data_IF_100786651985
#
_entry.id   IF_100786651985
#
_cell.length_a   1.000
_cell.length_b   1.000
_cell.length_c   1.000
_cell.angle_alpha   90.00
_cell.angle_beta   90.00
_cell.angle_gamma   90.00
#
_symmetry.space_group_name_H-M   'P 1'
#
loop_
_entity.id
_entity.type
_entity.pdbx_description
1 polymer ?
#
# COMPACT_ATOMS: atom_id res chain seq x y z
N UNK A 1 -11.03 -17.93 -13.79
CA UNK A 1 -11.94 -17.67 -12.73
C UNK A 1 -11.51 -16.59 -11.48
N UNK A 2 -12.54 -15.57 -11.72
CA UNK A 2 -12.17 -14.70 -10.67
C UNK A 2 -12.56 -15.19 -9.11
N UNK A 3 -11.47 -14.61 -9.01
CA UNK A 3 -10.94 -14.99 -7.27
C UNK A 3 -11.98 -13.90 -6.17
N UNK A 4 -13.03 -14.41 -6.00
CA UNK A 4 -13.95 -13.44 -4.82
C UNK A 4 -13.37 -13.37 -3.94
N UNK A 5 -12.86 -11.83 -3.60
CA UNK A 5 -12.15 -11.45 -2.77
C UNK A 5 -13.64 -11.20 -1.63
N UNK A 6 -13.02 -11.18 -0.38
CA UNK A 6 -13.80 -11.18 0.78
C UNK A 6 -13.73 -9.82 1.03
N UNK A 7 -14.68 -9.28 1.60
CA UNK A 7 -14.93 -7.44 2.04
C UNK A 7 -14.78 -7.60 3.33
N UNK A 8 -14.44 -6.95 4.05
CA UNK A 8 -14.59 -6.58 5.55
C UNK A 8 -14.93 -5.23 5.68
N UNK A 9 -15.52 -4.92 6.70
CA UNK A 9 -16.09 -4.05 7.33
C UNK A 9 -14.97 -3.01 8.04
N UNK A 10 -14.87 -1.77 7.96
CA UNK A 10 -14.04 -0.84 8.75
C UNK A 10 -13.94 -1.27 10.20
N UNK A 11 -15.03 -1.42 10.95
CA UNK A 11 -15.38 -1.25 12.50
C UNK A 11 -14.86 -2.69 12.57
N UNK A 12 -15.18 -3.80 11.69
CA UNK A 12 -14.50 -5.36 11.94
C UNK A 12 -13.61 -5.72 12.09
N UNK A 13 -12.66 -4.69 10.83
CA UNK A 13 -11.19 -4.81 11.00
C UNK A 13 -10.42 -4.20 11.76
N UNK A 14 -11.26 -3.06 12.71
CA UNK A 14 -10.37 -1.98 13.88
C UNK A 14 -10.42 -2.71 15.16
N UNK A 15 -11.86 -3.36 15.28
CA UNK A 15 -11.89 -4.26 16.21
C UNK A 15 -11.04 -5.84 16.09
N UNK A 16 -10.53 -6.01 15.01
CA UNK A 16 -9.47 -7.00 15.06
C UNK A 16 -8.18 -6.77 15.04
N UNK A 17 -7.56 -5.77 15.36
CA UNK A 17 -6.75 -4.92 15.83
C UNK A 17 -6.41 -5.02 17.04
N UNK A 18 -7.76 -4.60 17.77
CA UNK A 18 -8.23 -4.33 19.30
C UNK A 18 -7.78 -5.53 19.69
N UNK A 19 -8.37 -6.67 19.26
CA UNK A 19 -8.08 -8.04 19.86
C UNK A 19 -6.74 -8.74 19.85
N UNK A 20 -6.30 -8.51 18.42
CA UNK A 20 -4.97 -8.35 18.57
C UNK A 20 -3.68 -7.97 20.12
N UNK A 21 -4.01 -6.97 20.01
CA UNK A 21 -3.43 -5.58 21.34
C UNK A 21 -3.82 -6.49 22.32
N UNK A 22 -5.43 -6.89 22.82
CA UNK A 22 -5.88 -8.16 23.68
C UNK A 22 -5.05 -9.44 23.98
N UNK A 23 -4.97 -9.72 23.22
CA UNK A 23 -3.76 -11.22 23.06
C UNK A 23 -2.64 -11.14 22.86
N UNK A 24 -1.83 -9.79 23.56
CA UNK A 24 -0.52 -9.50 23.73
C UNK A 24 -0.20 -9.62 22.48
N UNK A 25 -0.28 -8.96 21.51
CA UNK A 25 0.42 -9.09 19.69
C UNK A 25 0.03 -10.54 19.72
N UNK A 26 -0.74 -11.64 19.46
CA UNK A 26 -0.60 -12.92 18.97
C UNK A 26 -1.65 -12.82 18.16
N UNK A 27 -1.11 -12.26 17.10
CA UNK A 27 -1.73 -12.58 15.28
C UNK A 27 -2.74 -14.08 14.95
N UNK A 28 -1.75 -15.13 15.73
CA UNK A 28 -2.08 -16.59 15.01
C UNK A 28 -3.61 -16.98 15.69
N UNK A 29 -3.58 -16.65 16.84
CA UNK A 29 -4.59 -17.10 17.08
C UNK A 29 -5.84 -16.38 17.23
N UNK A 30 -5.90 -14.48 17.16
CA UNK A 30 -6.93 -14.04 16.82
C UNK A 30 -7.28 -14.30 15.65
N UNK A 31 -6.55 -14.86 14.85
CA UNK A 31 -6.91 -15.39 13.44
C UNK A 31 -7.65 -16.20 12.88
N UNK A 32 -7.16 -17.29 14.43
CA UNK A 32 -7.90 -18.50 14.71
C UNK A 32 -9.35 -18.18 15.27
N UNK A 33 -9.31 -17.40 16.10
CA UNK A 33 -10.74 -16.65 16.97
C UNK A 33 -11.82 -16.30 15.74
N UNK A 34 -11.26 -14.99 15.06
CA UNK A 34 -11.94 -14.48 13.42
C UNK A 34 -11.96 -15.33 12.72
N UNK A 35 -11.36 -16.79 12.50
CA UNK A 35 -11.88 -17.60 11.60
C UNK A 35 -11.35 -16.88 9.87
N UNK A 36 -10.65 -16.42 10.24
CA UNK A 36 -10.01 -15.32 8.67
C UNK A 36 -7.98 -15.57 8.61
N UNK A 37 -7.83 -15.63 7.61
CA UNK A 37 -6.60 -15.80 7.21
C UNK A 37 -5.71 -15.07 7.93
N UNK A 38 -4.67 -15.50 8.73
CA UNK A 38 -3.59 -15.58 9.12
C UNK A 38 -3.03 -14.40 8.47
N UNK A 39 -2.90 -14.46 7.19
CA UNK A 39 -2.27 -13.65 6.52
C UNK A 39 -2.83 -12.06 5.62
N UNK A 40 -3.67 -12.27 5.84
CA UNK A 40 -4.99 -10.96 6.03
C UNK A 40 -4.93 -10.35 7.07
N UNK A 41 -4.93 -10.93 8.51
CA UNK A 41 -5.05 -10.21 9.76
C UNK A 41 -3.80 -9.65 9.75
N UNK A 42 -2.40 -10.64 9.42
CA UNK A 42 -1.27 -9.74 9.55
C UNK A 42 -0.94 -8.52 8.76
N UNK A 43 -1.24 -8.36 7.73
CA UNK A 43 -1.48 -7.47 6.43
C UNK A 43 -2.48 -5.80 7.36
N UNK A 44 -3.50 -6.19 7.36
CA UNK A 44 -4.36 -5.64 8.84
C UNK A 44 -3.44 -4.83 9.96
N UNK A 45 -2.75 -5.51 10.56
CA UNK A 45 -1.56 -5.73 11.98
C UNK A 45 -0.58 -4.41 11.56
N UNK A 46 0.10 -4.32 10.19
CA UNK A 46 1.28 -4.03 9.51
C UNK A 46 0.61 -2.69 9.14
N UNK A 47 -0.50 -2.74 8.56
CA UNK A 47 -1.20 -1.32 8.15
C UNK A 47 -1.99 -0.71 9.56
N UNK A 48 -2.42 -1.44 10.51
CA UNK A 48 -2.59 -0.33 11.73
C UNK A 48 -1.31 -0.13 12.07
N UNK A 49 -0.29 -0.68 12.43
CA UNK A 49 1.04 -0.15 13.02
C UNK A 49 1.77 1.15 12.14
N UNK A 50 1.55 0.89 10.86
CA UNK A 50 1.92 2.21 9.98
C UNK A 50 1.11 3.20 9.71
N UNK A 51 -0.09 3.16 10.91
CA UNK A 51 -1.03 4.40 10.39
C UNK A 51 -2.43 4.42 9.62
N UNK A 52 -2.27 3.49 8.80
CA UNK A 52 -2.62 3.47 7.06
C UNK A 52 -3.95 3.14 7.49
N UNK A 53 -4.76 2.13 8.05
CA UNK A 53 -5.70 1.38 8.42
C UNK A 53 -6.93 2.10 9.01
N UNK A 54 -7.97 2.24 8.01
CA UNK A 54 -9.31 3.36 8.51
C UNK A 54 -9.60 2.47 9.92
N UNK A 55 -10.30 2.99 10.62
CA UNK A 55 -10.71 2.68 12.11
C UNK A 55 -9.85 2.37 13.20
N UNK A 56 -8.39 2.42 12.82
CA UNK A 56 -7.85 2.40 13.96
C UNK A 56 -7.56 3.81 14.72
N UNK A 57 -7.43 3.60 15.76
CA UNK A 57 -6.29 5.14 16.92
C UNK A 57 -5.70 5.62 16.09
N UNK A 58 -4.93 5.05 15.41
CA UNK A 58 -3.24 5.37 14.91
C UNK A 58 -3.47 6.05 13.29
N UNK A 59 -4.98 5.67 12.69
CA UNK A 59 -5.45 5.75 11.68
C UNK A 59 -5.16 7.76 11.23
N UNK A 60 -4.30 7.94 10.27
CA UNK A 60 -4.32 9.24 9.69
C UNK A 60 -4.96 9.15 8.35
N UNK A 61 -5.70 9.94 8.16
CA UNK A 61 -6.33 10.30 6.51
C UNK A 61 -4.81 10.94 5.94
N UNK A 62 -3.99 11.89 6.06
CA UNK A 62 -3.69 12.74 5.65
C UNK A 62 -2.32 11.65 5.28
N UNK A 63 -1.87 11.47 6.42
CA UNK A 63 -0.93 10.17 6.23
C UNK A 63 -0.93 9.11 4.73
N UNK A 64 -2.08 8.56 4.69
CA UNK A 64 -2.49 8.02 3.33
C UNK A 64 -2.97 8.41 2.33
N UNK A 65 -3.11 9.94 2.33
CA UNK A 65 -3.18 11.09 1.22
C UNK A 65 -2.00 11.34 0.37
N UNK A 66 -0.83 11.91 1.35
CA UNK A 66 0.88 11.90 1.16
C UNK A 66 1.36 10.69 0.90
N UNK A 67 0.89 9.45 0.93
CA UNK A 67 1.42 7.93 0.45
C UNK A 67 0.89 8.25 -0.72
N UNK A 68 -0.19 8.16 -1.09
CA UNK A 68 -0.34 8.37 -2.77
C UNK A 68 -0.26 9.38 -3.65
N UNK A 69 0.23 10.39 -2.96
CA UNK A 69 0.53 11.59 -3.56
C UNK A 69 2.12 11.30 -3.96
N UNK A 70 3.08 10.98 -3.12
CA UNK A 70 4.14 10.43 -3.37
C UNK A 70 4.44 9.09 -4.15
N UNK A 71 3.59 8.56 -4.38
CA UNK A 71 3.25 7.04 -5.39
C UNK A 71 3.03 7.47 -6.57
N UNK A 72 2.39 8.49 -6.87
CA UNK A 72 2.02 9.00 -7.95
C UNK A 72 3.00 10.04 -8.64
N UNK A 73 4.05 10.50 -7.74
CA UNK A 73 5.18 11.86 -8.17
C UNK A 73 5.96 10.98 -8.42
N UNK A 74 6.28 10.07 -7.92
CA UNK A 74 7.11 8.78 -8.52
C UNK A 74 7.01 7.96 -9.83
N UNK A 75 5.71 7.72 -9.63
CA UNK A 75 5.25 7.42 -11.50
C UNK A 75 5.91 8.31 -11.98
N UNK A 76 5.33 9.80 -11.93
CA UNK A 76 5.43 10.81 -12.81
C UNK A 76 7.02 10.97 -13.29
N UNK A 77 7.96 10.91 -11.84
CA UNK A 77 9.53 11.52 -12.16
C UNK A 77 10.08 10.12 -13.24
N UNK A 78 9.46 8.71 -12.54
CA UNK A 78 10.00 7.77 -13.77
C UNK A 78 9.53 8.02 -14.98
N UNK A 79 8.59 8.66 -15.58
CA UNK A 79 8.31 8.75 -16.75
C UNK A 79 8.51 9.45 -17.84
N UNK A 80 9.05 10.88 -17.00
CA UNK A 80 9.45 11.93 -17.42
C UNK A 80 10.91 11.40 -17.28
N UNK A 81 11.82 10.82 -16.70
CA UNK A 81 13.25 10.49 -16.77
C UNK A 81 13.20 9.83 -17.82
N UNK A 82 12.26 8.74 -18.37
CA UNK A 82 12.91 7.57 -19.31
C UNK A 82 12.06 8.86 -20.60
N UNK A 83 11.40 9.56 -20.62
CA UNK A 83 11.00 10.59 -22.25
C UNK A 83 12.32 11.43 -22.07
N UNK A 84 13.24 11.97 -21.22
CA UNK A 84 14.07 12.52 -21.11
C UNK A 84 15.69 11.44 -21.93
N UNK A 85 15.65 10.56 -21.46
CA UNK A 85 16.32 9.81 -21.80
C UNK A 85 16.33 9.40 -23.14
N UNK A 86 14.64 9.37 -23.59
CA UNK A 86 14.60 9.09 -24.95
C UNK A 86 14.49 10.59 -25.99
N UNK A 87 14.39 11.43 -25.51
CA UNK A 87 14.91 12.56 -26.33
C UNK A 87 16.24 13.00 -26.49
N UNK A 88 16.75 12.66 -25.50
CA UNK A 88 18.85 13.01 -25.38
C UNK A 88 19.05 11.42 -26.24
N UNK A 89 19.00 10.23 -26.81
CA UNK A 89 19.07 9.66 -27.51
C UNK A 89 18.62 10.01 -28.81
N UNK A 90 17.66 10.30 -29.48
CA UNK A 90 17.09 10.96 -30.92
C UNK A 90 17.88 11.73 -31.16
N UNK A 91 17.82 13.19 -30.28
CA UNK A 91 18.97 14.07 -30.57
C UNK A 91 20.80 13.37 -31.00
N UNK A 92 21.02 13.07 -29.93
CA UNK A 92 22.05 12.10 -30.60
C UNK A 92 22.14 11.47 -31.56
N UNK A 93 21.18 10.84 -32.28
CA UNK A 93 20.92 9.82 -33.50
C UNK A 93 20.81 11.35 -34.78
N UNK A 94 20.25 12.29 -34.03
CA UNK A 94 20.08 13.19 -35.27
C UNK A 94 21.23 14.23 -35.61
N UNK A 95 22.12 14.04 -34.65
CA UNK A 95 23.65 14.98 -34.94
C UNK A 95 24.39 14.18 -35.23
N UNK A 96 24.43 13.13 -35.37
CA UNK A 96 25.32 11.68 -35.72
C UNK A 96 24.89 11.85 -37.08
N UNK A 97 23.79 12.09 -37.98
CA UNK A 97 23.21 11.71 -39.13
C UNK A 97 23.18 13.13 -40.24
N UNK A 98 23.56 14.34 -39.43
CA UNK A 98 24.05 15.66 -39.72
C UNK A 98 25.27 15.97 -40.14
N UNK A 99 26.29 15.04 -40.24
CA UNK A 99 27.68 15.38 -40.35
C UNK A 99 28.26 14.20 -41.43
#
# INVERSE_FOLDING_TARGET
MSKKHKTYTTEFKAEAIKLIEANQGNVSETARQLSISMQTLSNWNTKAKAGTLAGTKQYSPDLNALLEENKKLKQQLKIAEMEREFLKKAAAYFAKESQ
#
